data_IF_559305719361
#
_entry.id   IF_559305719361
#
_cell.length_a   1.000
_cell.length_b   1.000
_cell.length_c   1.000
_cell.angle_alpha   90.00
_cell.angle_beta   90.00
_cell.angle_gamma   90.00
#
_symmetry.space_group_name_H-M   'P 1'
#
loop_
_entity.id
_entity.type
_entity.pdbx_description
1 polymer ?
#
# COMPACT_ATOMS: atom_id res chain seq x y z
N UNK A 1 0.12 9.45 8.69
CA UNK A 1 -1.41 8.30 8.84
C UNK A 1 -0.75 6.78 8.58
N UNK A 2 -1.08 5.83 9.05
CA UNK A 2 -0.74 4.40 9.06
C UNK A 2 -1.50 3.71 8.26
N UNK A 3 -1.42 2.98 6.84
CA UNK A 3 -2.06 2.20 6.24
C UNK A 3 -1.98 0.95 5.84
N UNK A 4 -2.45 -0.02 6.01
CA UNK A 4 -2.18 -1.71 5.83
C UNK A 4 -2.82 -2.23 4.81
N UNK A 5 -2.20 -2.91 4.22
CA UNK A 5 -2.93 -3.94 2.81
C UNK A 5 -2.72 -5.34 2.44
N UNK A 6 -3.59 -6.08 2.83
CA UNK A 6 -3.03 -7.19 2.64
C UNK A 6 -4.42 -7.95 1.53
N UNK A 7 -4.54 -9.31 1.82
CA UNK A 7 -5.15 -9.73 0.53
C UNK A 7 -6.76 -9.66 0.84
N UNK A 8 -6.72 -9.58 1.79
CA UNK A 8 -8.61 -9.84 2.34
C UNK A 8 -9.21 -8.61 2.46
N UNK A 9 -7.95 -7.30 3.03
CA UNK A 9 -8.25 -5.85 3.43
C UNK A 9 -7.58 -5.05 3.02
N UNK A 10 -8.48 -4.09 2.76
CA UNK A 10 -7.28 -2.60 2.31
C UNK A 10 -8.06 -1.05 2.38
N UNK A 11 -7.31 -0.30 2.71
CA UNK A 11 -8.29 0.61 2.88
C UNK A 11 -8.10 1.48 1.35
N UNK A 12 -9.37 2.49 1.28
CA UNK A 12 -10.23 2.61 0.02
C UNK A 12 -8.66 3.50 -0.87
N UNK A 13 -9.17 3.29 -2.48
CA UNK A 13 -7.88 3.20 -2.75
C UNK A 13 -7.31 5.48 -3.03
N UNK A 14 -8.48 6.15 -2.81
CA UNK A 14 -8.02 7.39 -2.43
C UNK A 14 -7.50 7.72 -1.48
N UNK A 15 -7.47 6.97 -0.30
CA UNK A 15 -6.84 7.24 0.41
C UNK A 15 -5.26 7.04 0.24
N UNK A 16 -5.39 5.84 -0.23
CA UNK A 16 -3.70 5.19 -0.82
C UNK A 16 -3.40 6.25 -1.58
N UNK A 17 -3.80 6.89 -2.65
CA UNK A 17 -3.41 7.83 -3.47
C UNK A 17 -3.59 9.29 -2.58
N UNK A 18 -4.07 9.56 -1.53
CA UNK A 18 -3.89 10.68 -0.63
C UNK A 18 -2.59 10.80 0.15
N UNK A 19 -2.44 9.37 1.05
CA UNK A 19 -0.75 9.60 1.23
C UNK A 19 -0.06 10.18 0.77
N UNK A 20 1.14 11.03 1.57
CA UNK A 20 2.10 12.11 1.48
C UNK A 20 3.33 11.44 2.59
N UNK A 21 4.19 12.74 2.46
CA UNK A 21 5.16 12.44 3.24
C UNK A 21 4.94 12.70 4.65
N UNK A 22 5.12 11.54 5.65
CA UNK A 22 4.72 11.53 7.15
C UNK A 22 3.47 10.60 7.08
N UNK A 23 3.28 9.95 5.48
CA UNK A 23 2.54 8.81 6.26
C UNK A 23 3.23 7.77 5.88
N UNK A 24 2.53 6.36 6.16
CA UNK A 24 3.26 4.90 5.70
C UNK A 24 2.15 4.16 5.67
N UNK A 25 2.84 3.03 4.66
CA UNK A 25 2.07 2.38 4.08
C UNK A 25 2.34 1.08 4.37
N UNK A 26 1.76 0.34 5.14
CA UNK A 26 2.08 -1.13 5.46
C UNK A 26 1.63 -1.86 4.39
N UNK A 27 2.55 -2.87 3.91
CA UNK A 27 2.02 -4.40 2.81
C UNK A 27 2.44 -5.59 3.14
N UNK A 28 0.75 -6.02 3.96
CA UNK A 28 1.09 -7.37 4.31
C UNK A 28 1.60 -8.64 3.73
N UNK A 29 1.95 -9.28 4.17
CA UNK A 29 2.79 -10.74 3.43
C UNK A 29 2.12 -11.15 2.74
N UNK A 30 0.77 -11.25 2.24
CA UNK A 30 -0.59 -11.90 0.98
C UNK A 30 -0.69 -10.66 0.77
N UNK A 31 -0.31 -9.51 0.59
CA UNK A 31 -0.78 -8.50 -0.11
C UNK A 31 -0.94 -8.43 -2.07
N UNK A 32 0.05 -9.42 -2.22
CA UNK A 32 0.30 -9.74 -3.75
C UNK A 32 -1.17 -10.57 -4.17
N UNK A 33 -1.45 -11.19 -3.36
CA UNK A 33 -2.79 -12.30 -3.66
C UNK A 33 -3.63 -11.73 -4.12
N UNK A 34 -4.07 -10.60 -3.37
CA UNK A 34 -5.43 -9.66 -3.97
C UNK A 34 -5.48 -9.35 -5.06
N UNK A 35 -6.98 -9.63 -5.89
CA UNK A 35 -7.53 -9.39 -7.04
C UNK A 35 -7.53 -8.39 -7.66
N UNK A 36 -7.15 -7.29 -7.14
CA UNK A 36 -7.36 -6.00 -7.23
C UNK A 36 -5.90 -5.19 -7.35
N UNK A 37 -4.74 -6.01 -6.54
CA UNK A 37 -3.02 -5.24 -6.35
C UNK A 37 -3.37 -4.46 -7.69
N UNK A 38 -3.38 -4.76 -9.01
CA UNK A 38 -2.71 -3.84 -10.02
C UNK A 38 -3.20 -2.23 -9.51
N UNK A 39 -4.41 -2.16 -9.24
CA UNK A 39 -4.91 -1.17 -8.83
C UNK A 39 -4.07 -0.26 -7.90
N UNK A 40 -4.04 -0.91 -6.68
CA UNK A 40 -3.24 -0.38 -5.64
C UNK A 40 -1.52 -0.13 -5.68
N UNK A 41 -1.41 -1.20 -6.89
CA UNK A 41 0.36 -0.68 -7.19
C UNK A 41 0.18 0.48 -8.08
N UNK A 42 -0.41 1.17 -8.74
CA UNK A 42 -0.82 2.50 -8.99
C UNK A 42 -0.94 3.65 -7.94
N UNK A 43 -1.49 3.64 -7.08
CA UNK A 43 -1.84 4.24 -5.94
C UNK A 43 -0.49 4.44 -5.21
N UNK A 44 -0.29 3.67 -4.76
CA UNK A 44 1.07 2.90 -4.07
C UNK A 44 2.50 3.44 -4.29
N UNK A 45 2.52 3.56 -5.80
CA UNK A 45 3.71 4.44 -6.74
C UNK A 45 3.45 6.10 -6.74
N UNK A 46 2.11 6.04 -6.25
CA UNK A 46 1.90 7.76 -6.66
C UNK A 46 2.16 8.36 -4.71
N UNK A 47 1.93 7.69 -3.98
CA UNK A 47 1.95 7.96 -2.68
C UNK A 47 3.44 7.73 -2.19
N UNK A 48 4.42 7.49 -3.20
CA UNK A 48 5.83 6.72 -2.90
C UNK A 48 6.44 8.14 -3.84
N UNK A 49 5.80 9.00 -4.59
CA UNK A 49 6.19 9.94 -5.74
C UNK A 49 5.83 11.41 -4.98
N UNK A 50 4.69 11.08 -3.90
CA UNK A 50 4.25 12.05 -2.47
C UNK A 50 5.56 12.08 -1.46
N UNK A 51 6.12 11.26 -1.22
CA UNK A 51 7.15 11.01 -0.02
C UNK A 51 6.69 9.80 0.81
N UNK A 52 5.70 9.08 0.65
CA UNK A 52 5.09 8.26 1.71
C UNK A 52 6.13 7.31 2.12
N UNK A 53 6.19 6.59 3.44
CA UNK A 53 7.00 5.45 3.50
C UNK A 53 6.02 4.36 3.00
N UNK A 54 6.38 2.88 1.90
CA UNK A 54 6.30 1.88 2.14
C UNK A 54 7.38 0.87 2.65
N UNK A 55 6.40 0.07 3.58
CA UNK A 55 7.20 -1.24 4.05
C UNK A 55 6.58 -2.20 3.36
N UNK A 56 7.22 -2.81 2.89
CA UNK A 56 7.09 -4.59 2.24
C UNK A 56 7.31 -5.19 3.54
N UNK A 57 6.80 -5.99 3.82
CA UNK A 57 6.24 -7.45 4.45
C UNK A 57 6.59 -8.12 3.74
N UNK A 58 7.92 -8.55 4.07
CA UNK A 58 8.75 -9.11 2.98
C UNK A 58 8.16 -10.99 3.88
N UNK A 59 7.46 -11.64 3.02
CA UNK A 59 7.76 -13.32 3.30
C UNK A 59 8.45 -12.83 2.67
N UNK A 60 9.79 -12.73 2.71
CA UNK A 60 10.93 -13.88 2.19
C UNK A 60 10.66 -15.07 2.34
N UNK A 61 9.94 -15.68 1.18
CA UNK A 61 10.26 -17.24 1.06
C UNK A 61 11.50 -18.06 1.15
#
# INVERSE_FOLDING_TARGET
MIYEISAEDAPPLGDIREACAGDTIFLMPDWRERDDWTRYLDAVAHAMARGAVIHQGANCG
#
